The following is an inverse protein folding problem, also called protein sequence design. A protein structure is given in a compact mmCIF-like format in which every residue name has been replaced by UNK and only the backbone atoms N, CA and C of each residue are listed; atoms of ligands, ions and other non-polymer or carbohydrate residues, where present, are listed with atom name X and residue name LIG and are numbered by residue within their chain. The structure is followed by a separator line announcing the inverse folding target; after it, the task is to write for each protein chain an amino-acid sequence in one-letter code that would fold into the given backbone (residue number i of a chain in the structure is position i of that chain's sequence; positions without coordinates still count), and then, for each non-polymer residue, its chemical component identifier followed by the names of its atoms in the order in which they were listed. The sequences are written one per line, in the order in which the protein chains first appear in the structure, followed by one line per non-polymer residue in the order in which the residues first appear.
data_IF_982004902368
#
_entry.id   IF_982004902368
#
_cell.length_a   1.000
_cell.length_b   1.000
_cell.length_c   1.000
_cell.angle_alpha   90.00
_cell.angle_beta   90.00
_cell.angle_gamma   90.00
#
_symmetry.space_group_name_H-M   'P 1'
#
loop_
_entity.id
_entity.type
_entity.pdbx_description
1 polymer ?
#
# COMPACT_ATOMS: atom_id res chain seq x y z
N UNK A 1 0.54 9.46 -1.70
CA UNK A 1 0.28 8.62 -2.83
C UNK A 1 1.61 7.85 -3.24
N UNK A 2 1.68 6.87 -3.97
CA UNK A 2 3.36 6.55 -4.13
C UNK A 2 4.25 7.40 -5.21
N UNK A 3 3.62 7.80 -5.88
CA UNK A 3 3.87 9.07 -6.81
C UNK A 3 4.35 10.21 -5.99
N UNK A 4 4.10 10.46 -4.54
CA UNK A 4 5.13 11.39 -4.01
C UNK A 4 6.31 10.68 -3.24
N UNK A 5 7.29 9.72 -3.27
CA UNK A 5 8.21 9.25 -2.95
C UNK A 5 8.68 9.03 -3.88
N UNK A 6 10.16 9.10 -2.95
CA UNK A 6 11.40 8.39 -4.10
C UNK A 6 11.75 7.31 -4.61
N UNK A 7 12.59 7.56 -5.14
CA UNK A 7 12.83 5.89 -5.80
C UNK A 7 12.88 5.34 -5.11
N UNK A 8 13.86 5.48 -3.96
CA UNK A 8 14.52 4.22 -2.83
C UNK A 8 13.08 4.15 -1.88
N UNK A 9 12.40 5.29 -1.53
CA UNK A 9 11.24 5.29 -0.60
C UNK A 9 10.59 3.88 -1.78
N UNK A 10 10.09 4.09 -2.46
CA UNK A 10 9.28 3.20 -3.36
C UNK A 10 9.84 1.67 -2.99
N UNK A 11 11.15 1.39 -3.28
CA UNK A 11 11.41 0.16 -3.58
C UNK A 11 11.34 -0.23 -1.90
N UNK A 12 12.05 0.53 -1.00
CA UNK A 12 11.75 0.32 0.42
C UNK A 12 10.13 -0.55 0.66
N UNK A 13 8.89 0.63 0.24
CA UNK A 13 7.19 0.56 0.61
C UNK A 13 7.63 -0.89 0.08
N UNK A 14 7.99 -1.17 -1.45
CA UNK A 14 7.88 -2.59 -2.31
C UNK A 14 8.03 -3.76 -1.30
N UNK A 15 9.27 -3.82 -0.86
CA UNK A 15 9.97 -4.72 -0.22
C UNK A 15 9.27 -5.32 1.12
N UNK A 16 8.84 -4.31 1.96
CA UNK A 16 8.30 -3.95 3.18
C UNK A 16 6.23 -4.68 2.95
N UNK A 17 5.82 -4.17 1.76
CA UNK A 17 4.70 -5.00 1.22
C UNK A 17 4.66 -6.74 0.66
N UNK A 18 5.84 -6.88 0.21
CA UNK A 18 5.96 -8.17 -0.14
C UNK A 18 6.22 -9.18 1.21
N UNK A 19 6.76 -8.72 1.90
CA UNK A 19 7.56 -8.81 3.02
C UNK A 19 6.35 -9.48 4.51
N UNK A 20 5.21 -8.03 4.15
CA UNK A 20 4.16 -8.45 5.06
C UNK A 20 3.02 -9.62 4.13
N UNK A 21 3.01 -9.03 2.78
CA UNK A 21 2.20 -10.22 2.64
C UNK A 21 2.74 -11.78 1.99
N UNK A 22 3.77 -12.19 1.80
CA UNK A 22 4.46 -13.33 1.64
C UNK A 22 4.26 -13.75 3.50
N UNK A 23 4.72 -12.87 4.24
CA UNK A 23 4.94 -13.73 5.69
C UNK A 23 6.52 -13.80 6.44
N UNK A 24 6.88 -13.50 5.04
CA UNK A 24 8.64 -13.04 5.78
C UNK A 24 9.24 -12.09 6.31
N UNK A 25 9.90 -12.49 7.12
CA UNK A 25 10.25 -11.24 8.10
C UNK A 25 11.90 -10.91 7.46
N UNK A 26 11.81 -10.74 6.59
CA UNK A 26 13.04 -9.97 5.68
C UNK A 26 13.78 -8.80 6.83
N UNK A 27 13.81 -8.80 8.33
CA UNK A 27 14.47 -8.17 8.73
C UNK A 27 15.35 -8.50 9.87
N UNK A 28 16.45 -8.40 9.69
CA UNK A 28 17.75 -8.71 10.71
C UNK A 28 18.01 -7.50 11.59
N UNK A 29 18.39 -7.61 13.34
CA UNK A 29 18.27 -6.41 14.06
C UNK A 29 18.91 -5.36 13.31
N UNK A 30 18.00 -3.84 12.98
CA UNK A 30 18.22 -3.33 12.11
C UNK A 30 17.65 -2.48 10.79
N UNK A 31 16.55 -3.45 10.41
CA UNK A 31 15.63 -3.14 9.89
C UNK A 31 14.67 -1.91 9.85
N UNK A 32 14.90 -0.89 9.04
CA UNK A 32 13.95 0.52 9.73
C UNK A 32 12.21 -0.07 9.46
N UNK A 33 11.76 0.76 10.43
CA UNK A 33 10.36 0.06 11.07
C UNK A 33 9.18 0.40 9.69
N UNK A 34 8.36 -1.25 9.74
CA UNK A 34 7.77 -1.53 8.45
C UNK A 34 6.83 -0.36 8.41
N UNK A 35 7.00 0.81 7.50
CA UNK A 35 5.99 1.92 7.47
C UNK A 35 4.90 1.75 6.61
N UNK A 36 4.99 0.26 5.68
CA UNK A 36 4.22 0.05 4.70
C UNK A 36 2.78 0.07 5.43
N UNK A 37 2.80 -1.10 6.05
CA UNK A 37 1.76 -1.57 7.20
C UNK A 37 1.22 -0.48 7.62
N UNK A 38 1.60 0.62 8.45
CA UNK A 38 1.08 2.24 8.93
C UNK A 38 0.42 3.13 7.73
N UNK A 39 1.41 2.89 6.66
CA UNK A 39 0.58 3.41 5.67
C UNK A 39 -0.62 3.04 5.19
N UNK A 40 -0.81 1.61 5.17
CA UNK A 40 -1.90 0.85 4.14
C UNK A 40 -3.40 1.19 5.42
N UNK A 41 -2.59 1.16 6.69
CA UNK A 41 -3.67 1.57 7.92
C UNK A 41 -4.19 3.03 7.86
N UNK A 42 -3.72 3.93 7.70
CA UNK A 42 -3.61 5.31 6.94
C UNK A 42 -4.55 5.44 6.08
N UNK A 43 -3.88 4.88 4.61
CA UNK A 43 -4.79 4.92 3.90
C UNK A 43 -6.09 4.02 4.12
N UNK A 44 -6.70 3.03 4.57
CA UNK A 44 -7.65 2.39 4.91
C UNK A 44 -8.24 3.59 5.81
N UNK A 45 -7.97 4.13 6.43
CA UNK A 45 -8.56 5.34 7.67
C UNK A 45 -9.66 6.51 6.37
N UNK A 46 -8.21 6.89 5.85
CA UNK A 46 -8.65 7.84 4.52
C UNK A 46 -9.87 7.18 3.39
N UNK A 47 -9.83 5.85 3.14
CA UNK A 47 -10.65 5.31 2.67
C UNK A 47 -12.34 4.91 3.13
N UNK A 48 -12.13 5.61 4.52
CA UNK A 48 -13.78 5.56 5.19
C UNK A 48 -13.80 4.74 6.51
N UNK A 49 -13.06 4.29 6.76
CA UNK A 49 -12.66 3.99 8.10
C UNK A 49 -12.35 4.17 9.23
N UNK A 50 -13.17 4.47 10.29
CA UNK A 50 -12.51 4.60 11.09
C UNK A 50 -11.56 4.52 12.11
N UNK A 51 -11.16 5.25 12.81
CA UNK A 51 -9.61 4.69 13.57
C UNK A 51 -9.87 3.74 14.23
N UNK A 52 -11.09 3.80 15.05
CA UNK A 52 -11.20 2.48 16.16
C UNK A 52 -11.95 1.87 15.21
N UNK A 53 -12.07 1.04 14.07
CA UNK A 53 -12.93 -0.05 13.56
C UNK A 53 -11.68 -0.49 12.63
N UNK A 54 -10.17 -0.06 12.63
CA UNK A 54 -9.21 -0.17 12.42
C UNK A 54 -8.66 -1.42 13.11
N UNK A 55 -8.82 -1.83 14.26
CA UNK A 55 -8.69 -2.74 15.81
C UNK A 55 -9.72 -4.48 14.84
N UNK A 56 -11.01 -4.03 14.51
CA UNK A 56 -11.71 -5.21 13.72
C UNK A 56 -11.65 -5.04 12.86
N UNK A 57 -10.57 -4.74 12.41
CA UNK A 57 -10.43 -5.31 10.37
C UNK A 57 -9.95 -6.71 10.49
N UNK A 58 -11.23 -7.16 9.53
CA UNK A 58 -10.95 -8.51 8.87
C UNK A 58 -9.01 -8.45 8.64
N UNK A 59 -8.45 -9.66 8.64
CA UNK A 59 -7.33 -9.83 8.33
C UNK A 59 -7.14 -9.79 6.78
N UNK A 60 -8.58 -10.37 6.17
CA UNK A 60 -8.95 -10.60 4.59
C UNK A 60 -8.46 -8.96 3.75
N UNK A 61 -9.50 -8.15 4.56
CA UNK A 61 -9.19 -6.68 4.02
C UNK A 61 -8.24 -6.23 4.28
N UNK A 62 -7.69 -6.61 5.66
CA UNK A 62 -6.20 -5.75 5.42
C UNK A 62 -5.24 -5.84 4.36
N UNK A 63 -4.75 -7.53 4.21
CA UNK A 63 -4.16 -8.34 3.67
C UNK A 63 -4.65 -7.56 2.00
N UNK A 64 -5.88 -7.40 1.76
CA UNK A 64 -6.11 -6.86 0.41
C UNK A 64 -6.17 -5.39 -0.10
N UNK A 65 -6.41 -4.83 1.16
CA UNK A 65 -5.57 -3.31 0.75
C UNK A 65 -4.35 -3.59 0.75
N UNK A 66 -3.69 -3.94 1.49
CA UNK A 66 -1.85 -4.21 0.90
C UNK A 66 -1.71 -4.54 -0.14
N UNK A 67 -2.25 -5.63 -0.95
CA UNK A 67 -2.43 -5.81 -2.23
C UNK A 67 -2.35 -5.14 -2.88
N UNK A 68 -3.57 -4.27 -3.07
CA UNK A 68 -3.67 -2.90 -4.12
C UNK A 68 -2.54 -1.99 -3.69
N UNK A 69 -2.11 -2.14 -2.58
CA UNK A 69 -1.10 -0.58 -2.27
C UNK A 69 0.10 -1.61 -3.00
N UNK A 70 0.25 -2.47 -2.78
CA UNK A 70 1.64 -3.34 -4.11
C UNK A 70 1.43 -2.91 -5.13
N UNK A 71 0.69 -3.54 -5.74
CA UNK A 71 0.35 -3.25 -7.22
C UNK A 71 0.28 -1.16 -7.42
N UNK A 72 -0.26 -0.53 -6.54
CA UNK A 72 0.14 0.73 -7.46
C UNK A 72 1.76 1.43 -6.71
N UNK A 73 2.39 0.70 -6.22
CA UNK A 73 3.58 0.71 -5.73
C UNK A 73 4.29 0.18 -6.98
N UNK A 74 4.28 -0.81 -7.22
CA UNK A 74 5.46 -1.92 -8.33
C UNK A 74 4.63 -0.79 -10.03
N UNK A 75 3.59 -0.37 -9.66
CA UNK A 75 3.02 0.26 -11.36
C UNK A 75 3.84 1.90 -11.01
N UNK A 76 3.96 2.63 -9.65
CA UNK A 76 4.93 3.95 -10.10
C UNK A 76 6.03 3.24 -10.23
N UNK A 77 7.04 2.42 -9.96
CA UNK A 77 8.19 1.87 -10.13
C UNK A 77 8.51 1.41 -11.54
N UNK A 78 7.45 0.94 -12.33
CA UNK A 78 7.61 0.66 -13.72
C UNK A 78 7.48 1.97 -14.68
N UNK A 79 6.52 2.75 -13.95
CA UNK A 79 5.89 3.91 -15.01
C UNK A 79 7.74 4.76 -14.87
N UNK A 80 8.20 4.85 -13.75
CA UNK A 80 9.54 5.62 -13.40
C UNK A 80 10.74 4.77 -14.44
N UNK A 81 10.80 3.82 -14.46
CA UNK A 81 11.57 2.99 -15.16
C UNK A 81 11.48 3.10 -17.13
N UNK A 82 10.07 3.50 -16.94
CA UNK A 82 9.36 3.52 -18.65
C UNK A 82 9.86 5.03 -18.92
N UNK A 83 9.82 6.24 -18.23
CA UNK A 83 10.06 7.11 -18.35
C UNK A 83 8.68 7.69 -18.96
N UNK A 84 7.63 6.90 -18.72
CA UNK A 84 6.31 7.28 -19.12
C UNK A 84 5.82 8.72 -18.76
N UNK A 85 5.38 9.71 -19.30
CA UNK A 85 5.25 11.03 -18.17
C UNK A 85 3.90 10.71 -17.96
N UNK A 86 3.83 11.02 -16.89
CA UNK A 86 2.13 10.61 -16.67
C UNK A 86 1.11 10.81 -17.82
N UNK A 87 0.95 9.52 -18.35
CA UNK A 87 -0.49 9.68 -19.81
C UNK A 87 -1.77 8.92 -18.85
N UNK A 88 -2.31 10.16 -18.29
CA UNK A 88 -3.65 9.39 -18.45
C UNK A 88 -4.00 8.60 -16.57
N UNK A 89 -4.80 9.37 -15.44
CA UNK A 89 -5.85 8.43 -15.11
C UNK A 89 -5.36 7.14 -14.37
N UNK A 90 -4.12 7.39 -13.42
CA UNK A 90 -4.54 5.67 -13.23
C UNK A 90 -5.19 5.45 -11.85
N UNK A 91 -5.56 4.28 -11.94
CA UNK A 91 -5.97 3.95 -10.77
C UNK A 91 -5.91 4.58 -9.42
N UNK A 92 -6.78 5.58 -8.72
CA UNK A 92 -6.85 6.28 -7.64
C UNK A 92 -6.52 5.23 -6.74
N UNK A 93 -5.18 5.01 -5.95
CA UNK A 93 -4.98 3.61 -4.63
C UNK A 93 -6.29 4.17 -3.53
N UNK A 94 -6.63 5.44 -3.11
CA UNK A 94 -7.57 5.89 -2.93
C UNK A 94 -9.13 5.05 -2.94
N UNK A 95 -9.25 5.23 -4.10
CA UNK A 95 -10.54 4.87 -4.93
C UNK A 95 -10.35 3.47 -4.80
N UNK A 96 -9.57 2.65 -5.38
CA UNK A 96 -9.62 1.02 -5.15
C UNK A 96 -9.74 0.87 -3.63
N UNK A 97 -9.00 1.40 -2.72
CA UNK A 97 -9.36 1.20 -1.28
C UNK A 97 -11.17 1.67 -0.88
N UNK A 98 -11.53 2.94 -1.26
CA UNK A 98 -12.96 2.58 -0.60
C UNK A 98 -14.08 1.72 -1.74
N UNK A 99 -13.24 1.64 -3.16
CA UNK A 99 -14.38 0.25 -3.47
C UNK A 99 -14.44 -1.05 -2.37
N UNK A 100 -13.12 -1.52 -2.20
CA UNK A 100 -12.86 -2.07 -1.41
C UNK A 100 -13.32 -2.13 0.21
N UNK A 101 -13.29 -0.64 0.96
CA UNK A 101 -14.13 -0.65 1.79
C UNK A 101 -16.08 -0.45 1.71
N UNK A 102 -16.16 -0.42 0.34
CA UNK A 102 -17.70 -0.04 0.66
C UNK A 102 -18.12 -1.56 0.36
N UNK A 103 -17.44 -2.81 -0.01
CA UNK A 103 -18.00 -4.09 -0.43
C UNK A 103 -17.97 -4.93 0.87
N UNK A 104 -17.52 -4.05 1.74
CA UNK A 104 -17.64 -5.04 3.06
C UNK A 104 -19.11 -5.28 4.01
N UNK A 105 -19.28 -6.82 3.84
CA UNK A 105 -20.48 -6.95 4.74
C UNK A 105 -20.72 -6.21 6.03
#
# INVERSE_FOLDING_TARGET
MPSALTDQQLLLVADQLRDLLTGEVSGGVGCPPKAALSVTLLLLSKAGIPGKALTDLAMATLHEAMTIFCINVDHEIVSRMLQRRRVEKEPNLVQGLRELVRQRP
#
